data_IF_463400908691
#
_entry.id   IF_463400908691
#
_cell.length_a   1.000
_cell.length_b   1.000
_cell.length_c   1.000
_cell.angle_alpha   90.00
_cell.angle_beta   90.00
_cell.angle_gamma   90.00
#
_symmetry.space_group_name_H-M   'P 1'
#
loop_
_entity.id
_entity.type
_entity.pdbx_description
1 polymer ?
#
# COMPACT_ATOMS: atom_id res chain seq x y z
N UNK A 1 -13.35 -20.88 -44.67
CA UNK A 1 -12.83 -20.59 -43.62
C UNK A 1 -13.32 -19.82 -42.89
N UNK A 2 -13.46 -20.36 -41.59
CA UNK A 2 -13.80 -19.54 -40.72
C UNK A 2 -12.72 -19.56 -39.43
N UNK A 3 -12.30 -18.64 -38.63
CA UNK A 3 -11.00 -17.89 -38.43
C UNK A 3 -11.39 -18.89 -37.19
N UNK A 4 -10.14 -19.38 -35.61
CA UNK A 4 -10.85 -19.87 -34.99
C UNK A 4 -11.07 -18.19 -34.26
N UNK A 5 -11.57 -18.77 -32.79
CA UNK A 5 -12.32 -17.61 -31.68
C UNK A 5 -11.07 -17.38 -30.74
N UNK A 6 -10.44 -16.59 -30.08
CA UNK A 6 -9.65 -16.29 -29.09
C UNK A 6 -10.38 -16.50 -27.68
N UNK A 7 -9.70 -16.95 -27.07
CA UNK A 7 -10.57 -17.53 -25.59
C UNK A 7 -10.68 -16.00 -24.47
N UNK A 8 -11.14 -16.07 -24.34
CA UNK A 8 -11.67 -15.01 -22.80
C UNK A 8 -11.06 -14.91 -21.90
N UNK A 9 -9.51 -14.40 -21.91
CA UNK A 9 -9.10 -13.50 -20.39
C UNK A 9 -10.05 -12.33 -19.68
N UNK A 10 -10.34 -13.12 -18.54
CA UNK A 10 -11.36 -11.84 -17.52
C UNK A 10 -10.76 -10.70 -17.89
N UNK A 11 -11.38 -9.39 -18.58
CA UNK A 11 -11.66 -8.28 -18.39
C UNK A 11 -11.98 -8.06 -16.72
N UNK A 12 -11.12 -7.85 -15.75
CA UNK A 12 -12.13 -7.42 -14.35
C UNK A 12 -11.52 -6.22 -14.39
N UNK A 13 -13.09 -5.93 -14.47
CA UNK A 13 -13.84 -4.31 -14.72
C UNK A 13 -13.49 -3.78 -13.11
N UNK A 14 -12.64 -2.25 -13.29
CA UNK A 14 -12.98 -1.46 -11.59
C UNK A 14 -12.96 0.12 -12.32
N UNK A 15 -13.56 0.46 -12.79
CA UNK A 15 -13.87 1.89 -13.19
C UNK A 15 -15.48 2.01 -13.73
N UNK A 16 -16.20 2.30 -13.05
CA UNK A 16 -17.52 2.64 -13.36
C UNK A 16 -18.23 3.78 -12.41
N UNK A 17 -18.17 4.90 -13.28
CA UNK A 17 -18.79 6.32 -12.26
C UNK A 17 -20.49 6.43 -12.74
N UNK A 18 -21.09 5.24 -13.39
CA UNK A 18 -22.38 5.46 -13.53
C UNK A 18 -23.06 4.20 -13.09
N UNK A 19 -23.45 3.26 -12.16
CA UNK A 19 -24.40 3.03 -11.55
C UNK A 19 -24.35 1.43 -11.73
N UNK A 20 -24.02 0.84 -10.59
CA UNK A 20 -24.95 -0.24 -9.94
C UNK A 20 -24.37 -1.51 -10.45
N UNK A 21 -23.12 -1.66 -9.58
CA UNK A 21 -22.77 -3.37 -9.09
C UNK A 21 -21.83 -3.02 -7.92
N UNK A 22 -22.00 -4.41 -7.80
CA UNK A 22 -21.57 -4.63 -5.66
C UNK A 22 -20.32 -4.38 -5.79
N UNK A 23 -19.77 -3.19 -5.58
CA UNK A 23 -18.04 -3.13 -5.28
C UNK A 23 -17.35 -4.33 -4.21
N UNK A 24 -16.70 -4.76 -4.64
CA UNK A 24 -15.40 -5.48 -4.30
C UNK A 24 -15.36 -4.53 -2.67
N UNK A 25 -15.24 -5.17 -1.41
CA UNK A 25 -14.91 -4.44 -0.31
C UNK A 25 -13.70 -3.53 -0.41
N UNK A 26 -13.30 -2.39 -0.67
CA UNK A 26 -12.69 -1.89 -0.58
C UNK A 26 -11.70 -2.05 0.87
N UNK A 27 -10.61 -2.68 1.48
CA UNK A 27 -9.77 -2.49 2.72
C UNK A 27 -9.14 -1.14 2.94
N UNK A 28 -8.97 -0.11 2.22
CA UNK A 28 -9.01 1.64 2.56
C UNK A 28 -10.12 2.44 2.89
N UNK A 29 -11.16 1.51 2.77
CA UNK A 29 -11.98 2.49 2.47
C UNK A 29 -13.40 2.07 3.68
N UNK A 30 -13.20 0.71 4.14
CA UNK A 30 -13.54 0.32 5.17
C UNK A 30 -13.34 0.67 7.09
N UNK A 31 -13.76 0.83 7.63
CA UNK A 31 -13.36 0.45 8.97
C UNK A 31 -12.91 -1.09 9.19
N UNK A 32 -11.93 -1.27 9.95
CA UNK A 32 -11.42 -2.28 10.23
C UNK A 32 -12.92 -3.19 11.00
N UNK A 33 -14.29 -2.91 12.03
CA UNK A 33 -15.15 -3.57 12.25
C UNK A 33 -16.00 -3.74 11.30
N UNK A 34 -16.08 -2.88 9.87
CA UNK A 34 -17.53 -2.72 9.10
C UNK A 34 -16.68 -4.05 8.03
N UNK A 35 -15.56 -4.18 8.10
CA UNK A 35 -14.82 -4.65 6.93
C UNK A 35 -14.52 -6.07 7.41
N UNK A 36 -14.53 -6.63 8.81
CA UNK A 36 -14.37 -7.72 9.32
C UNK A 36 -15.88 -8.85 9.35
N UNK A 37 -17.14 -7.79 9.37
CA UNK A 37 -18.20 -7.85 9.22
C UNK A 37 -19.19 -8.25 8.08
N UNK A 38 -18.40 -7.52 7.42
CA UNK A 38 -18.52 -7.42 5.75
C UNK A 38 -18.22 -9.32 4.81
N UNK A 39 -17.06 -10.12 6.04
CA UNK A 39 -16.48 -11.04 5.67
C UNK A 39 -17.51 -12.69 5.79
N UNK A 40 -17.96 -11.86 6.95
CA UNK A 40 -19.39 -12.91 7.53
C UNK A 40 -19.01 -13.59 8.85
N UNK A 41 -18.20 -12.72 9.52
CA UNK A 41 -17.07 -13.29 10.56
C UNK A 41 -18.01 -12.65 12.15
N UNK A 42 -18.69 -13.01 12.61
CA UNK A 42 -19.79 -12.53 13.85
C UNK A 42 -18.56 -12.19 14.89
N UNK A 43 -18.71 -11.03 15.10
CA UNK A 43 -18.10 -10.77 16.17
C UNK A 43 -18.78 -11.50 17.84
N UNK A 44 -18.54 -12.61 17.77
CA UNK A 44 -18.36 -13.30 19.09
C UNK A 44 -18.21 -12.41 20.31
N UNK A 45 -19.58 -12.30 21.45
CA UNK A 45 -19.71 -11.64 22.32
C UNK A 45 -19.00 -12.94 23.49
N UNK A 46 -18.25 -11.71 24.18
CA UNK A 46 -17.70 -12.25 25.52
C UNK A 46 -16.90 -12.83 26.09
N UNK A 47 -15.87 -12.27 26.12
CA UNK A 47 -14.43 -12.40 27.71
C UNK A 47 -14.42 -11.67 28.12
N UNK A 48 -14.46 -11.34 29.61
CA UNK A 48 -14.41 -10.33 30.26
C UNK A 48 -13.17 -9.84 30.95
N UNK A 49 -13.02 -8.56 31.47
CA UNK A 49 -11.63 -8.17 32.01
C UNK A 49 -10.73 -9.03 32.38
N UNK A 50 -9.83 -9.87 32.60
CA UNK A 50 -8.84 -10.44 32.87
C UNK A 50 -7.39 -9.51 32.94
N UNK A 51 -7.14 -9.19 33.72
CA UNK A 51 -5.97 -7.68 33.90
C UNK A 51 -4.70 -8.97 34.08
N UNK A 52 -4.03 -9.00 32.99
CA UNK A 52 -2.39 -9.31 33.33
C UNK A 52 -1.53 -8.66 32.55
N UNK A 53 -0.49 -7.95 32.89
CA UNK A 53 0.02 -7.30 33.01
C UNK A 53 0.66 -6.56 31.82
N UNK A 54 0.83 -6.41 30.86
CA UNK A 54 1.87 -5.34 30.03
C UNK A 54 2.43 -4.29 30.26
N UNK A 55 3.84 -3.80 29.52
CA UNK A 55 4.21 -2.81 30.48
C UNK A 55 4.57 -1.36 30.00
N UNK A 56 3.61 -0.30 30.14
CA UNK A 56 4.15 0.66 30.07
C UNK A 56 4.00 1.29 28.61
N UNK A 57 3.19 1.19 28.04
CA UNK A 57 3.00 2.09 27.02
C UNK A 57 2.32 3.55 28.11
N UNK A 58 2.99 4.22 27.70
CA UNK A 58 2.64 5.36 28.17
C UNK A 58 1.51 5.87 27.65
N UNK A 59 0.45 6.38 28.19
CA UNK A 59 -0.70 7.53 27.28
C UNK A 59 -0.03 8.03 26.40
N UNK A 60 -0.38 8.12 25.47
CA UNK A 60 -0.29 8.83 24.06
C UNK A 60 0.03 10.28 23.96
N UNK A 61 1.38 10.70 23.85
CA UNK A 61 1.68 11.63 24.21
C UNK A 61 1.65 12.38 22.57
N UNK A 62 0.73 13.14 22.62
CA UNK A 62 0.45 13.84 21.14
C UNK A 62 1.60 14.55 20.82
N UNK A 63 2.72 14.06 20.67
CA UNK A 63 3.84 14.26 20.28
C UNK A 63 4.57 13.93 18.90
N UNK A 64 5.25 15.37 18.41
CA UNK A 64 5.44 14.98 16.67
C UNK A 64 6.15 14.04 16.72
N UNK A 65 6.26 13.01 15.75
CA UNK A 65 6.73 11.73 15.38
C UNK A 65 8.35 11.90 14.92
N UNK A 66 9.00 10.82 15.51
CA UNK A 66 10.37 11.07 15.37
C UNK A 66 10.56 10.09 14.16
N UNK A 67 11.77 10.14 13.45
CA UNK A 67 12.17 9.54 11.88
C UNK A 67 11.52 8.77 11.40
N UNK A 68 11.50 7.46 12.56
CA UNK A 68 11.38 6.04 12.51
C UNK A 68 9.79 6.16 12.38
N UNK A 69 9.11 6.62 13.43
CA UNK A 69 7.40 7.07 13.34
C UNK A 69 7.21 7.46 11.83
N UNK A 70 7.76 8.21 11.30
CA UNK A 70 7.20 9.32 10.15
C UNK A 70 7.80 8.38 9.24
N UNK A 71 8.64 7.60 8.97
CA UNK A 71 9.32 6.94 8.04
C UNK A 71 8.16 5.77 7.75
N UNK A 72 7.48 4.83 8.79
CA UNK A 72 6.40 3.84 8.80
C UNK A 72 5.09 4.68 8.47
N UNK A 73 4.63 5.56 9.05
CA UNK A 73 3.62 5.84 8.05
C UNK A 73 3.58 6.65 6.93
N UNK A 74 4.62 7.10 6.33
CA UNK A 74 4.91 7.28 4.68
C UNK A 74 5.14 6.20 4.43
N UNK A 75 5.77 5.32 4.45
CA UNK A 75 5.47 3.94 3.64
C UNK A 75 4.63 3.92 3.79
N UNK A 76 3.62 3.65 4.93
CA UNK A 76 2.21 2.62 4.53
C UNK A 76 1.50 3.82 3.45
N UNK A 77 1.63 5.27 3.82
CA UNK A 77 0.96 6.06 2.95
C UNK A 77 1.23 5.46 1.58
N UNK A 78 2.90 5.42 1.42
CA UNK A 78 3.28 5.57 -0.56
C UNK A 78 2.94 4.29 -0.92
N UNK A 79 3.00 3.05 0.16
CA UNK A 79 2.49 1.28 -0.73
C UNK A 79 1.35 1.57 -0.96
N UNK A 80 0.16 2.26 -0.25
CA UNK A 80 -1.16 2.56 -0.20
C UNK A 80 -1.34 2.62 -1.65
N UNK A 81 -0.67 3.72 -1.82
CA UNK A 81 -0.78 4.86 -2.98
C UNK A 81 -0.48 3.67 -4.13
N UNK A 82 0.34 3.28 -4.42
CA UNK A 82 1.00 2.25 -5.30
C UNK A 82 0.47 1.06 -5.65
N UNK A 83 -0.17 0.34 -4.03
CA UNK A 83 -1.12 -0.70 -4.66
C UNK A 83 -2.89 -0.32 -4.54
N UNK A 84 -3.24 1.01 -4.64
CA UNK A 84 -4.85 1.43 -5.16
C UNK A 84 -4.24 2.25 -6.46
N UNK A 85 -3.02 1.87 -7.30
CA UNK A 85 -2.54 2.97 -8.29
C UNK A 85 -3.61 1.56 -9.66
N UNK A 86 -3.78 2.62 -10.75
CA UNK A 86 -4.46 1.86 -11.55
C UNK A 86 -3.94 1.00 -12.31
N UNK A 87 -4.44 -0.17 -12.83
CA UNK A 87 -4.12 -1.73 -13.71
C UNK A 87 -3.56 -0.95 -14.59
N UNK A 88 -4.50 -0.17 -15.68
CA UNK A 88 -4.45 0.58 -16.70
C UNK A 88 -4.34 2.52 -16.86
N UNK A 89 -3.31 2.73 -16.37
CA UNK A 89 -3.52 4.72 -15.94
C UNK A 89 -3.69 5.16 -17.23
N UNK A 90 -4.08 6.21 -17.14
CA UNK A 90 -3.90 7.17 -17.81
C UNK A 90 -2.44 7.84 -18.29
N UNK A 91 -2.34 8.68 -19.42
CA UNK A 91 -1.05 9.40 -19.35
C UNK A 91 -1.20 10.06 -18.07
N UNK A 92 -2.43 10.81 -17.98
CA UNK A 92 -2.42 12.09 -16.98
C UNK A 92 -2.04 11.61 -15.32
N UNK A 93 -2.40 10.69 -15.22
CA UNK A 93 -2.51 9.50 -14.03
C UNK A 93 -0.99 9.31 -14.33
N UNK A 94 -0.26 8.93 -14.88
CA UNK A 94 1.28 8.88 -14.85
C UNK A 94 2.20 9.64 -14.84
N UNK A 95 1.69 10.75 -15.03
CA UNK A 95 2.37 12.35 -15.14
C UNK A 95 2.13 12.68 -13.42
N UNK A 96 0.77 12.49 -13.49
CA UNK A 96 0.46 12.45 -11.99
C UNK A 96 1.57 11.48 -10.81
N UNK A 97 1.61 10.79 -11.45
CA UNK A 97 2.48 9.93 -9.85
C UNK A 97 3.73 9.76 -9.87
N UNK A 98 4.01 10.05 -11.39
CA UNK A 98 5.44 10.71 -11.27
C UNK A 98 6.06 11.48 -10.63
N UNK A 99 5.41 13.17 -11.21
CA UNK A 99 5.04 14.10 -10.26
C UNK A 99 5.12 14.08 -8.63
N UNK A 100 4.01 13.06 -8.47
CA UNK A 100 4.08 12.85 -6.97
C UNK A 100 5.54 12.51 -5.91
N UNK A 101 5.97 11.71 -6.68
CA UNK A 101 7.08 10.87 -5.92
C UNK A 101 8.16 11.95 -6.46
N UNK A 102 8.59 12.71 -7.16
CA UNK A 102 9.45 14.42 -7.25
C UNK A 102 9.25 15.14 -6.16
N UNK A 103 7.53 15.12 -5.88
CA UNK A 103 7.40 16.44 -5.13
C UNK A 103 7.45 15.75 -3.52
N UNK A 104 6.62 14.76 -3.51
CA UNK A 104 7.23 13.84 -2.15
C UNK A 104 9.31 14.20 -1.61
N UNK A 105 9.55 13.67 -2.69
CA UNK A 105 10.98 13.99 -1.90
C UNK A 105 11.63 15.30 -2.26
N UNK A 106 11.19 16.32 -2.60
CA UNK A 106 11.67 17.82 -2.54
C UNK A 106 11.18 17.75 -0.95
N UNK A 107 9.85 17.53 -0.32
CA UNK A 107 9.18 18.18 0.42
C UNK A 107 8.94 17.39 1.85
N UNK A 108 9.35 16.23 1.82
CA UNK A 108 10.19 14.89 2.89
C UNK A 108 10.50 15.72 4.22
N UNK A 109 10.59 15.84 4.91
CA UNK A 109 10.70 16.23 6.24
C UNK A 109 12.14 16.14 6.91
N UNK A 110 12.68 15.27 6.74
CA UNK A 110 14.00 14.72 7.43
C UNK A 110 15.04 15.14 5.95
N UNK A 111 15.56 15.86 6.31
CA UNK A 111 16.58 16.53 4.68
C UNK A 111 17.74 15.91 4.18
N UNK A 112 18.74 14.22 5.34
CA UNK A 112 19.07 13.62 4.68
C UNK A 112 18.29 12.41 3.90
N UNK A 113 17.13 12.16 4.48
CA UNK A 113 16.44 10.71 3.92
C UNK A 113 15.52 11.73 2.12
N UNK A 114 15.56 12.69 2.13
CA UNK A 114 14.89 13.35 1.24
C UNK A 114 16.00 13.76 0.18
N UNK A 115 17.25 14.05 0.42
CA UNK A 115 18.01 13.85 -0.51
C UNK A 115 18.32 12.38 -0.88
N UNK A 116 18.95 11.58 -0.30
CA UNK A 116 18.75 10.37 0.00
C UNK A 116 18.07 9.87 -1.31
N UNK A 117 16.72 9.92 -0.77
CA UNK A 117 15.82 9.86 -2.19
C UNK A 117 15.48 10.25 -3.48
N UNK A 118 15.89 11.58 -3.72
CA UNK A 118 16.05 12.19 -4.30
C UNK A 118 17.28 11.63 -5.71
N UNK A 119 18.43 11.54 -5.33
CA UNK A 119 19.66 10.57 -5.71
C UNK A 119 18.82 9.03 -6.06
N UNK A 120 18.01 8.20 -5.17
CA UNK A 120 17.30 7.23 -5.83
C UNK A 120 16.48 7.52 -7.12
N UNK A 121 15.98 8.27 -6.90
CA UNK A 121 14.88 8.57 -7.92
C UNK A 121 15.98 8.91 -9.45
N UNK A 122 16.68 9.98 -8.93
CA UNK A 122 17.28 10.16 -10.47
C UNK A 122 17.99 8.70 -10.68
N UNK A 123 18.29 7.67 -10.39
CA UNK A 123 19.15 6.44 -10.72
C UNK A 123 17.68 5.45 -11.54
N UNK A 124 16.75 5.55 -10.75
CA UNK A 124 15.45 4.66 -10.47
C UNK A 124 13.97 5.32 -10.77
N UNK A 125 14.00 6.40 -12.03
CA UNK A 125 12.77 6.52 -11.61
C UNK A 125 11.42 5.71 -11.65
N UNK A 126 10.49 6.43 -11.19
CA UNK A 126 9.20 5.38 -11.01
C UNK A 126 8.79 4.85 -11.89
N UNK A 127 8.32 3.63 -11.98
CA UNK A 127 7.93 2.89 -12.86
C UNK A 127 6.28 3.18 -12.84
N UNK A 128 5.82 3.90 -13.73
CA UNK A 128 3.99 4.48 -13.58
C UNK A 128 2.82 3.70 -14.26
N UNK A 129 4.10 2.76 -15.52
CA UNK A 129 2.99 1.73 -16.50
C UNK A 129 1.27 1.28 -16.06
N UNK A 130 1.72 0.98 -14.68
CA UNK A 130 1.00 0.05 -14.20
C UNK A 130 1.00 -0.31 -12.65
N UNK A 131 -0.35 -0.44 -11.90
CA UNK A 131 -0.08 -0.71 -10.61
C UNK A 131 0.95 -1.60 -10.28
N UNK A 132 1.18 -3.14 -11.06
CA UNK A 132 1.59 -3.75 -10.94
C UNK A 132 3.25 -3.02 -10.64
N UNK A 133 3.66 -2.32 -11.86
CA UNK A 133 5.45 -1.76 -11.88
C UNK A 133 5.59 -1.00 -10.93
N UNK A 134 4.58 0.02 -10.56
CA UNK A 134 4.73 0.78 -9.65
C UNK A 134 4.63 0.31 -8.04
N UNK A 135 4.27 -0.52 -7.79
CA UNK A 135 4.12 -1.39 -6.44
C UNK A 135 5.29 -2.48 -5.71
N UNK A 136 6.24 -2.77 -7.24
CA UNK A 136 7.33 -2.87 -7.55
C UNK A 136 8.14 -2.28 -7.66
N UNK A 137 8.14 -1.21 -7.95
CA UNK A 137 9.42 -0.24 -7.83
C UNK A 137 9.65 0.36 -6.55
N UNK A 138 8.07 0.77 -5.93
CA UNK A 138 8.26 1.00 -4.60
C UNK A 138 8.61 0.23 -3.68
N UNK A 139 8.69 -1.17 -3.41
CA UNK A 139 9.03 -1.95 -3.17
C UNK A 139 10.75 -2.48 -2.81
N UNK A 140 10.82 -2.15 -4.27
CA UNK A 140 12.53 -1.77 -4.44
C UNK A 140 13.11 -0.95 -3.51
N UNK A 141 13.00 -0.01 -4.00
CA UNK A 141 13.22 1.19 -3.23
C UNK A 141 13.02 1.52 -1.87
N UNK A 142 12.29 0.82 -1.36
CA UNK A 142 12.19 0.66 0.45
C UNK A 142 12.92 -0.62 0.09
N UNK A 143 13.36 -1.32 -0.41
CA UNK A 143 14.33 -2.36 0.01
C UNK A 143 16.23 -1.58 -0.16
N UNK A 144 15.83 -0.50 -0.77
CA UNK A 144 17.42 0.36 -0.65
C UNK A 144 17.80 1.05 0.46
N UNK A 145 16.03 1.29 1.03
CA UNK A 145 16.26 1.75 2.41
C UNK A 145 17.09 1.17 3.43
N UNK A 146 16.12 -0.18 3.37
CA UNK A 146 16.63 -1.37 3.95
C UNK A 146 18.07 -1.73 4.51
N UNK A 147 18.57 -1.90 3.17
CA UNK A 147 20.02 -2.39 3.31
C UNK A 147 20.78 -1.10 4.12
N UNK A 148 20.37 0.33 3.18
CA UNK A 148 21.41 1.10 3.98
C UNK A 148 21.55 1.61 5.26
N UNK A 149 19.90 0.87 6.58
CA UNK A 149 19.72 0.77 7.42
C UNK A 149 20.28 -0.62 8.00
N UNK A 150 20.77 -1.13 7.59
CA UNK A 150 21.12 -2.99 8.26
C UNK A 150 19.89 -3.90 8.17
N UNK A 151 18.89 -3.54 7.89
CA UNK A 151 17.26 -4.14 7.83
C UNK A 151 17.32 -5.26 6.72
N UNK A 152 16.31 -6.40 6.98
CA UNK A 152 15.96 -7.33 6.40
C UNK A 152 15.66 -6.84 4.98
N UNK A 153 15.65 -7.34 3.59
CA UNK A 153 14.65 -6.89 2.71
C UNK A 153 13.55 -7.46 2.47
N UNK A 154 12.16 -6.79 2.12
CA UNK A 154 11.09 -7.60 2.29
C UNK A 154 11.22 -8.59 0.70
N UNK A 155 10.48 -9.51 0.72
CA UNK A 155 10.38 -9.94 -0.52
C UNK A 155 8.86 -9.56 -1.52
N UNK A 156 9.47 -8.68 -2.71
CA UNK A 156 8.62 -7.72 -3.21
C UNK A 156 7.90 -8.50 -4.04
N UNK A 157 7.46 -10.20 -4.25
CA UNK A 157 6.44 -10.92 -4.63
C UNK A 157 4.80 -10.35 -4.31
N UNK A 158 5.25 -10.75 -3.00
CA UNK A 158 4.47 -10.39 -1.50
C UNK A 158 4.11 -8.63 -1.34
N UNK A 159 4.28 -7.85 -1.74
CA UNK A 159 4.04 -6.18 -2.02
C UNK A 159 2.31 -6.21 -1.91
N UNK A 160 1.74 -7.26 -2.53
CA UNK A 160 0.11 -6.88 -3.00
C UNK A 160 -0.18 -7.86 -2.03
N UNK A 161 -0.27 -8.75 -1.21
CA UNK A 161 -0.68 -9.33 -0.59
C UNK A 161 -0.66 -8.31 1.23
N UNK A 162 0.82 -7.61 1.51
CA UNK A 162 1.17 -7.11 2.36
C UNK A 162 0.09 -5.66 2.72
N UNK A 163 0.28 -5.06 1.51
CA UNK A 163 -0.42 -3.70 0.92
C UNK A 163 -2.06 -3.53 0.78
N UNK A 164 -2.38 -4.42 0.36
CA UNK A 164 -3.98 -4.63 -0.92
C UNK A 164 -4.86 -5.36 -0.45
N UNK A 165 -4.16 -6.90 -0.42
CA UNK A 165 -5.55 -7.75 -0.19
C UNK A 165 -5.46 -8.31 1.27
N UNK A 166 -4.35 -8.72 2.46
CA UNK A 166 -3.94 -9.19 2.92
C UNK A 166 -3.72 -10.63 2.80
N UNK A 167 -3.39 -11.22 3.64
CA UNK A 167 -1.78 -12.51 3.67
C UNK A 167 -2.62 -13.85 2.90
N UNK A 168 -2.23 -14.62 2.24
CA UNK A 168 -3.38 -15.86 1.81
C UNK A 168 -3.39 -16.59 2.92
N UNK A 169 -2.96 -16.78 4.04
CA UNK A 169 -3.46 -17.25 5.11
C UNK A 169 -4.35 -17.29 6.16
N UNK A 170 -4.85 -16.50 5.36
CA UNK A 170 -5.95 -15.34 5.99
C UNK A 170 -6.04 -14.99 7.27
N UNK A 171 -4.75 -14.64 7.69
CA UNK A 171 -4.41 -14.29 9.28
C UNK A 171 -5.27 -12.69 9.07
N UNK A 172 -5.37 -11.57 8.01
CA UNK A 172 -6.00 -10.55 7.54
C UNK A 172 -7.28 -10.53 7.02
N UNK A 173 -7.91 -11.46 7.41
CA UNK A 173 -9.67 -11.60 7.33
C UNK A 173 -10.23 -11.61 8.69
#
# INVERSE_FOLDING_TARGET
MAAPRATEESYDEDYDYRGGRRKKPCRACSDFKAWAKSKGGSPSKEAGPSQAAEAGAAPDRECPPDRSELGRCTWSLLHSVAAYYPKRPSVEQQRDAEQFFRLFARLYPCKECAQDFRTELDSSPPRVTSRTELAQWLCEQHNVVNRKLGKPEFDCSRVDERWRRGWDDGSCS
#
